data_IF_706766487914
#
_entry.id   IF_706766487914
#
_cell.length_a   1.000
_cell.length_b   1.000
_cell.length_c   1.000
_cell.angle_alpha   90.00
_cell.angle_beta   90.00
_cell.angle_gamma   90.00
#
_symmetry.space_group_name_H-M   'P 1'
#
loop_
_entity.id
_entity.type
_entity.pdbx_description
1 polymer ?
#
# COMPACT_ATOMS: atom_id res chain seq x y z
N UNK A 1 -11.39 14.71 -0.52
CA UNK A 1 -10.87 14.01 -1.72
C UNK A 1 -10.22 13.18 -1.66
N UNK A 2 -9.83 12.10 -2.37
CA UNK A 2 -8.71 10.81 -2.19
C UNK A 2 -8.15 10.87 -3.32
N UNK A 3 -6.58 11.01 -2.83
CA UNK A 3 -5.96 10.59 -3.93
C UNK A 3 -4.75 9.47 -4.04
N UNK A 4 -4.52 8.95 -4.85
CA UNK A 4 -3.42 7.48 -4.67
C UNK A 4 -2.81 7.86 -5.22
N UNK A 5 -0.80 7.88 -4.83
CA UNK A 5 0.20 8.07 -5.96
C UNK A 5 1.39 6.80 -5.61
N UNK A 6 1.99 7.11 -6.19
CA UNK A 6 3.34 6.16 -5.71
C UNK A 6 4.87 6.93 -5.60
N UNK A 7 5.83 6.28 -4.59
CA UNK A 7 6.90 6.82 -3.95
C UNK A 7 7.73 6.81 -5.54
N UNK A 8 8.53 7.70 -6.39
CA UNK A 8 9.19 7.78 -7.72
C UNK A 8 11.07 7.42 -7.14
N UNK A 9 11.15 7.31 -6.11
CA UNK A 9 12.52 6.84 -5.82
C UNK A 9 12.87 5.92 -4.39
N UNK A 10 13.46 5.42 -4.06
CA UNK A 10 13.85 4.41 -3.04
C UNK A 10 14.33 5.58 -1.90
N UNK A 11 14.50 4.75 -0.77
CA UNK A 11 15.09 5.56 0.21
C UNK A 11 16.24 5.38 0.87
N UNK A 12 16.59 3.52 0.24
CA UNK A 12 18.26 3.21 0.00
C UNK A 12 17.73 2.67 -1.64
N UNK A 13 18.98 2.45 -2.37
CA UNK A 13 19.50 2.33 -3.19
C UNK A 13 19.16 1.06 -4.12
N UNK A 14 19.62 -0.24 -2.82
CA UNK A 14 19.12 -1.64 -2.95
C UNK A 14 17.78 -1.99 -2.89
N UNK A 15 17.01 -1.51 -2.58
CA UNK A 15 15.64 -1.19 -2.73
C UNK A 15 15.01 -0.71 -3.96
N UNK A 16 15.50 -0.55 -4.73
CA UNK A 16 14.93 0.14 -6.02
C UNK A 16 14.32 -0.76 -6.38
N UNK A 17 14.11 -1.88 -6.58
CA UNK A 17 13.73 -2.78 -7.84
C UNK A 17 12.07 -3.39 -7.15
N UNK A 18 12.00 -2.86 -5.29
CA UNK A 18 10.87 -2.61 -4.81
C UNK A 18 10.03 -1.71 -4.70
N UNK A 19 10.61 -0.90 -5.51
CA UNK A 19 9.51 0.49 -5.65
C UNK A 19 8.04 -0.01 -6.24
N UNK A 20 7.08 0.37 -5.45
CA UNK A 20 5.74 -0.31 -5.51
C UNK A 20 5.39 -0.14 -7.36
N UNK A 21 5.82 0.73 -7.71
CA UNK A 21 5.39 0.90 -9.60
C UNK A 21 6.39 0.03 -10.22
N UNK A 22 7.49 -0.65 -9.83
CA UNK A 22 8.16 -1.29 -10.69
C UNK A 22 7.88 -2.80 -10.21
N UNK A 23 7.72 -2.89 -8.83
CA UNK A 23 7.23 -4.32 -8.38
C UNK A 23 5.99 -4.49 -9.07
N UNK A 24 4.56 -3.48 -9.41
CA UNK A 24 3.50 -4.02 -9.76
C UNK A 24 3.74 -4.03 -11.33
N UNK A 25 4.21 -3.32 -11.81
CA UNK A 25 4.66 -3.18 -13.28
C UNK A 25 5.07 -4.92 -13.73
N UNK A 26 6.42 -5.35 -12.91
CA UNK A 26 6.51 -6.87 -13.49
C UNK A 26 5.26 -7.98 -12.83
N UNK A 27 5.01 -7.60 -11.65
CA UNK A 27 3.86 -8.22 -11.60
C UNK A 27 2.71 -9.01 -12.69
N UNK A 28 1.90 -7.04 -13.20
CA UNK A 28 1.43 -7.73 -13.82
C UNK A 28 1.51 -8.02 -15.40
N UNK A 29 2.85 -8.09 -15.73
CA UNK A 29 3.33 -8.10 -16.63
C UNK A 29 3.38 -9.96 -17.40
N UNK A 30 3.60 -10.52 -16.01
CA UNK A 30 3.23 -12.01 -15.49
C UNK A 30 2.06 -12.93 -15.26
N UNK A 31 1.12 -11.59 -15.00
CA UNK A 31 -0.14 -12.21 -14.34
C UNK A 31 -1.24 -11.06 -14.92
N UNK A 32 -1.88 -10.85 -15.82
CA UNK A 32 -2.53 -9.72 -16.65
C UNK A 32 -4.03 -10.14 -15.87
N UNK A 33 -4.33 -10.92 -15.67
CA UNK A 33 -5.81 -11.09 -14.43
C UNK A 33 -6.02 -10.20 -13.57
N UNK A 34 -4.52 -10.12 -12.25
CA UNK A 34 -4.58 -9.42 -11.44
C UNK A 34 -4.65 -8.17 -11.00
N UNK A 35 -4.55 -7.50 -12.95
CA UNK A 35 -4.92 -6.10 -13.54
C UNK A 35 -6.17 -5.65 -12.55
N UNK A 36 -7.17 -6.18 -12.82
CA UNK A 36 -8.70 -6.09 -12.46
C UNK A 36 -8.43 -5.65 -10.88
N UNK A 37 -8.33 -7.00 -10.51
CA UNK A 37 -8.26 -7.26 -8.79
C UNK A 37 -7.78 -5.92 -8.18
N UNK A 38 -6.36 -5.43 -8.81
CA UNK A 38 -5.59 -4.46 -8.26
C UNK A 38 -6.42 -3.13 -8.41
N UNK A 39 -7.14 -2.89 -9.67
CA UNK A 39 -7.70 -1.39 -10.18
C UNK A 39 -9.27 -1.10 -9.33
N UNK A 40 -9.69 -2.50 -8.94
CA UNK A 40 -10.88 -2.81 -7.75
C UNK A 40 -10.26 -2.24 -6.63
N UNK A 41 -9.42 -2.52 -6.11
CA UNK A 41 -8.50 -2.62 -4.32
C UNK A 41 -8.46 -0.78 -4.78
N UNK A 42 -7.94 -0.18 -6.07
CA UNK A 42 -7.89 1.12 -5.82
C UNK A 42 -9.35 2.07 -5.72
N UNK A 43 -10.11 1.27 -6.67
CA UNK A 43 -10.98 1.74 -6.37
C UNK A 43 -11.88 1.89 -5.25
N UNK A 44 -12.02 1.22 -4.86
CA UNK A 44 -12.19 0.77 -2.77
C UNK A 44 -11.66 1.73 -2.27
N UNK A 45 -9.65 1.69 -2.15
CA UNK A 45 -9.35 3.01 -1.28
C UNK A 45 -9.72 4.44 -2.33
N UNK A 46 -10.31 4.72 -3.04
CA UNK A 46 -10.74 6.33 -3.44
C UNK A 46 -11.88 6.62 -1.92
N UNK A 47 -12.40 5.56 -1.31
CA UNK A 47 -13.70 5.82 -0.76
C UNK A 47 -13.35 5.48 0.62
N UNK A 48 -11.78 5.52 1.03
CA UNK A 48 -11.25 5.63 2.06
C UNK A 48 -11.48 6.91 3.14
N UNK A 49 -11.48 6.58 4.39
CA UNK A 49 -11.59 8.10 5.27
C UNK A 49 -10.63 7.87 6.41
N UNK A 50 -9.98 8.95 7.09
CA UNK A 50 -9.19 8.95 8.20
C UNK A 50 -9.85 9.42 9.34
N UNK A 51 -10.11 8.00 10.01
CA UNK A 51 -10.47 8.70 11.60
C UNK A 51 -9.93 8.38 12.79
N UNK A 52 -9.20 9.07 13.62
CA UNK A 52 -8.56 8.45 15.30
C UNK A 52 -7.39 7.98 14.31
N UNK A 53 -6.46 8.48 13.74
CA UNK A 53 -5.49 8.19 12.99
C UNK A 53 -4.89 6.96 12.33
N UNK A 54 -6.19 6.20 11.78
CA UNK A 54 -7.06 5.27 10.71
C UNK A 54 -7.54 5.20 9.72
N UNK A 55 -7.46 4.15 8.74
CA UNK A 55 -8.29 3.95 7.80
C UNK A 55 -9.64 4.14 8.55
N UNK A 56 -11.09 4.26 8.50
CA UNK A 56 -12.25 4.05 8.58
C UNK A 56 -12.47 2.84 8.71
N UNK A 57 -12.71 2.57 7.11
CA UNK A 57 -13.44 1.09 6.70
C UNK A 57 -12.78 0.08 7.44
N UNK A 58 -11.49 -0.18 7.94
CA UNK A 58 -11.02 -1.50 8.24
C UNK A 58 -11.87 -1.73 9.83
N UNK A 59 -11.74 -2.96 9.57
CA UNK A 59 -12.56 -4.02 10.91
C UNK A 59 -11.29 -4.78 11.65
N UNK A 60 -11.33 -4.74 12.84
CA UNK A 60 -10.57 -5.53 13.55
C UNK A 60 -10.83 -7.04 13.34
N UNK A 61 -10.15 -7.97 13.56
CA UNK A 61 -10.16 -9.67 14.16
C UNK A 61 -9.02 -9.97 14.89
N UNK A 62 -8.47 -11.13 15.54
CA UNK A 62 -7.59 -11.72 16.47
C UNK A 62 -7.02 -12.18 15.10
N UNK A 63 -7.21 -12.76 14.15
CA UNK A 63 -6.32 -13.58 13.14
C UNK A 63 -5.67 -12.26 12.48
N UNK A 64 -6.48 -10.81 12.11
CA UNK A 64 -5.70 -10.60 10.84
C UNK A 64 -5.22 -8.95 11.18
N UNK A 65 -6.04 -8.48 12.60
CA UNK A 65 -5.97 -7.17 13.46
C UNK A 65 -6.62 -6.40 12.67
N UNK A 66 -6.59 -5.14 12.49
CA UNK A 66 -7.28 -3.86 11.59
C UNK A 66 -6.95 -4.40 9.66
N UNK A 67 -8.21 -4.74 9.66
CA UNK A 67 -8.42 -5.39 7.79
C UNK A 67 -9.03 -4.84 7.12
N UNK A 68 -9.39 -4.84 5.63
CA UNK A 68 -10.25 -4.44 5.17
C UNK A 68 -10.69 -5.98 3.76
N UNK A 69 -12.01 -6.36 3.69
CA UNK A 69 -12.03 -7.73 2.73
C UNK A 69 -13.09 -7.16 1.73
N UNK A 70 -12.41 -7.39 0.52
CA UNK A 70 -13.42 -7.43 -0.69
C UNK A 70 -13.85 -8.97 -0.87
N UNK A 71 -15.10 -9.37 -1.59
CA UNK A 71 -15.35 -10.51 -2.08
C UNK A 71 -15.18 -10.35 -3.37
N UNK A 72 -14.22 -11.60 -3.72
CA UNK A 72 -13.70 -11.46 -5.21
C UNK A 72 -14.04 -12.82 -5.64
N UNK A 73 -13.76 -12.87 -6.90
CA UNK A 73 -13.65 -14.24 -7.86
C UNK A 73 -12.17 -15.00 -7.88
N UNK A 74 -11.38 -15.46 -7.33
CA UNK A 74 -10.80 -16.52 -6.82
C UNK A 74 -10.03 -17.13 -8.48
N UNK A 75 -8.89 -17.83 -8.88
CA UNK A 75 -8.35 -18.14 -10.12
C UNK A 75 -9.37 -19.15 -10.98
N UNK A 76 -10.20 -20.04 -9.71
CA UNK A 76 -10.67 -21.16 -9.75
C UNK A 76 -12.53 -20.46 -10.05
N UNK A 77 -12.38 -19.37 -10.10
CA UNK A 77 -14.09 -18.67 -10.50
C UNK A 77 -14.64 -18.77 -8.87
N UNK A 78 -14.62 -19.35 -7.93
CA UNK A 78 -15.09 -19.14 -6.27
C UNK A 78 -15.31 -17.81 -5.95
N UNK A 79 -15.98 -17.63 -5.72
CA UNK A 79 -16.22 -15.90 -4.91
C UNK A 79 -16.31 -16.24 -3.65
N UNK A 80 -15.51 -15.78 -3.10
CA UNK A 80 -14.60 -15.92 -1.66
C UNK A 80 -14.12 -14.43 -0.75
N UNK A 81 -14.72 -14.39 0.34
CA UNK A 81 -13.84 -13.13 0.88
C UNK A 81 -12.14 -13.00 1.12
N UNK A 82 -11.85 -11.88 0.66
CA UNK A 82 -10.80 -11.78 0.76
C UNK A 82 -9.96 -10.91 1.66
N UNK A 83 -9.43 -10.71 2.21
CA UNK A 83 -8.49 -9.84 2.91
C UNK A 83 -7.42 -9.24 2.02
N UNK A 84 -7.66 -7.86 1.89
CA UNK A 84 -6.95 -7.62 0.46
C UNK A 84 -6.21 -6.32 1.14
N UNK A 85 -6.63 -5.65 2.26
CA UNK A 85 -5.62 -4.61 2.97
C UNK A 85 -5.56 -4.60 4.41
N UNK A 86 -4.62 -4.43 4.96
CA UNK A 86 -4.14 -4.91 6.58
C UNK A 86 -3.00 -3.93 6.76
N UNK A 87 -3.36 -3.29 8.40
CA UNK A 87 -2.97 -2.45 8.87
C UNK A 87 -1.67 -3.40 9.53
N UNK A 88 -0.26 -3.21 9.14
CA UNK A 88 0.76 -3.67 9.95
C UNK A 88 0.57 -3.99 11.62
N UNK A 89 1.23 -4.83 12.51
CA UNK A 89 0.97 -5.24 13.79
C UNK A 89 1.76 -4.20 14.81
N UNK A 90 3.08 -4.14 13.98
CA UNK A 90 4.30 -3.29 14.68
C UNK A 90 4.61 -2.56 14.41
N UNK A 91 4.09 -1.61 13.17
CA UNK A 91 4.24 -0.97 12.63
C UNK A 91 2.91 0.52 12.71
N UNK A 92 3.05 1.72 13.23
CA UNK A 92 2.07 2.47 13.78
C UNK A 92 1.29 2.99 12.74
N UNK A 93 1.66 3.22 10.81
CA UNK A 93 1.75 4.05 10.18
C UNK A 93 1.55 3.06 8.85
N UNK A 94 2.14 1.92 8.81
CA UNK A 94 2.11 1.10 7.06
C UNK A 94 0.80 0.35 7.24
N UNK A 95 0.46 0.33 6.16
CA UNK A 95 -0.78 -0.67 5.72
C UNK A 95 -0.12 -1.59 4.38
N UNK A 96 -0.31 -2.66 4.53
CA UNK A 96 -0.20 -3.17 3.30
C UNK A 96 -1.80 -3.95 2.51
N UNK A 97 -1.62 -3.93 1.26
CA UNK A 97 -2.49 -4.25 -0.34
C UNK A 97 -2.08 -5.65 -0.08
N UNK A 98 -2.52 -6.56 0.30
CA UNK A 98 -2.45 -7.95 -0.24
C UNK A 98 -3.01 -9.12 -1.40
N UNK A 99 -2.37 -9.09 -2.20
CA UNK A 99 -2.88 -9.81 -3.58
C UNK A 99 -1.97 -11.33 -2.96
N UNK A 100 -2.68 -12.26 -2.82
CA UNK A 100 -2.80 -14.00 -2.63
C UNK A 100 -3.20 -14.46 -3.91
N UNK A 101 -2.14 -15.07 -4.47
CA UNK A 101 -2.38 -16.08 -5.22
C UNK A 101 -2.16 -17.53 -3.85
N UNK A 102 -2.60 -18.86 -4.79
CA UNK A 102 -2.14 -20.01 -4.24
C UNK A 102 -0.73 -19.99 -3.86
N UNK A 103 0.25 -19.54 -4.97
CA UNK A 103 1.80 -19.89 -4.70
C UNK A 103 2.15 -18.44 -4.41
N UNK A 104 1.85 -17.78 -4.57
CA UNK A 104 2.07 -16.15 -4.47
C UNK A 104 2.08 -15.14 -4.12
N UNK A 105 2.36 -14.65 -2.54
CA UNK A 105 1.81 -13.79 -1.84
C UNK A 105 2.28 -12.66 -2.39
N UNK A 106 2.11 -11.98 -3.19
CA UNK A 106 2.47 -10.12 -3.40
C UNK A 106 1.80 -9.21 -2.00
N UNK A 107 2.47 -8.59 -1.56
CA UNK A 107 2.86 -7.14 -0.90
C UNK A 107 2.95 -6.24 -1.37
N UNK A 108 1.60 -4.97 -1.15
CA UNK A 108 2.43 -3.80 -1.43
C UNK A 108 2.06 -2.82 -0.17
N UNK A 109 2.65 -2.40 0.24
CA UNK A 109 3.50 -1.06 1.30
C UNK A 109 2.29 0.21 0.80
N UNK A 110 1.86 0.99 1.89
CA UNK A 110 1.96 2.24 1.82
C UNK A 110 1.26 2.76 3.11
N UNK A 111 1.28 4.17 2.98
CA UNK A 111 0.75 4.98 4.23
C UNK A 111 -0.51 5.92 3.39
N UNK A 112 -0.72 6.81 4.35
CA UNK A 112 -1.54 8.25 4.16
C UNK A 112 -0.69 9.09 4.60
N UNK A 113 -0.88 10.39 3.96
CA UNK A 113 -0.75 11.64 4.73
C UNK A 113 -2.27 12.72 4.52
N UNK A 114 -2.58 12.74 5.93
CA UNK A 114 -3.99 13.44 5.90
C UNK A 114 -3.74 14.93 5.61
N UNK A 115 -4.30 15.81 5.42
CA UNK A 115 -4.42 17.63 5.09
C UNK A 115 -5.69 17.86 5.99
N UNK A 116 -5.52 17.98 6.79
CA UNK A 116 -7.16 18.20 7.79
C UNK A 116 -7.63 19.24 7.05
N UNK A 117 -6.69 20.47 6.46
CA UNK A 117 -7.50 21.74 6.07
C UNK A 117 -8.26 21.51 5.44
N UNK A 118 -8.02 20.70 4.37
CA UNK A 118 -8.37 20.22 2.84
C UNK A 118 -8.78 18.87 3.05
N UNK A 119 -9.32 18.73 3.83
CA UNK A 119 -10.12 17.29 3.62
C UNK A 119 -9.58 16.00 2.97
N UNK A 120 -8.41 16.39 2.39
CA UNK A 120 -7.51 15.36 1.39
C UNK A 120 -6.84 14.20 2.03
N UNK A 121 -7.26 13.61 1.76
CA UNK A 121 -6.40 12.38 1.75
C UNK A 121 -5.45 11.46 0.78
N UNK A 122 -4.17 11.67 0.89
CA UNK A 122 -3.43 10.82 -0.19
C UNK A 122 -2.84 9.76 0.57
N UNK A 123 -3.36 8.45 -0.19
CA UNK A 123 -2.42 7.40 -0.43
C UNK A 123 -1.42 7.44 -1.08
N UNK A 124 -0.05 6.92 -0.63
CA UNK A 124 1.23 6.90 -0.79
C UNK A 124 1.59 5.06 -1.31
N UNK A 125 1.62 4.65 -2.31
CA UNK A 125 2.27 3.46 -2.12
C UNK A 125 3.85 3.45 -2.25
N UNK A 126 4.80 2.64 -1.33
CA UNK A 126 5.57 2.85 -0.83
C UNK A 126 6.37 1.87 -1.71
N UNK A 127 6.32 0.39 -1.32
CA UNK A 127 6.98 -0.83 -1.72
C UNK A 127 6.29 -1.78 -2.05
N UNK A 128 7.04 -2.79 -2.83
CA UNK A 128 6.36 -4.08 -2.86
C UNK A 128 7.20 -5.59 -3.04
N UNK A 129 6.44 -6.31 -2.73
CA UNK A 129 7.33 -7.50 -2.62
C UNK A 129 6.80 -8.47 -2.71
N UNK A 130 7.38 -9.60 -2.88
CA UNK A 130 6.66 -11.22 -2.85
C UNK A 130 6.88 -11.79 -1.65
N UNK A 131 6.08 -12.48 -0.51
CA UNK A 131 6.29 -12.99 0.81
C UNK A 131 6.17 -14.63 0.51
N UNK A 132 7.18 -14.88 -0.35
CA UNK A 132 6.94 -16.50 -0.86
C UNK A 132 7.92 -17.11 0.45
N UNK A 133 7.81 -18.54 0.81
CA UNK A 133 8.26 -19.61 1.88
C UNK A 133 9.26 -19.80 1.16
N UNK A 134 10.80 -19.17 1.26
CA UNK A 134 12.03 -19.68 0.97
C UNK A 134 12.94 -18.22 0.48
N UNK A 135 12.17 -17.47 0.61
CA UNK A 135 12.78 -15.86 0.22
C UNK A 135 12.66 -15.38 1.71
N UNK A 136 14.23 -14.03 1.65
CA UNK A 136 13.63 -13.13 3.04
C UNK A 136 12.54 -12.68 2.99
N UNK A 137 11.57 -12.68 4.03
CA UNK A 137 10.90 -11.85 4.31
C UNK A 137 11.03 -10.11 4.36
N UNK A 138 11.18 -9.23 3.33
CA UNK A 138 11.53 -7.82 3.37
C UNK A 138 10.32 -7.23 4.25
N UNK A 139 9.34 -7.64 5.00
CA UNK A 139 8.03 -7.38 5.50
C UNK A 139 8.80 -6.10 6.56
N UNK A 140 9.80 -6.36 7.55
CA UNK A 140 10.13 -5.35 8.25
C UNK A 140 11.03 -4.46 7.90
N UNK A 141 12.06 -4.64 6.77
CA UNK A 141 13.19 -3.56 6.02
C UNK A 141 12.05 -2.30 5.28
N UNK A 142 11.31 -3.19 4.32
CA UNK A 142 10.56 -1.94 3.67
C UNK A 142 9.34 -1.52 4.39
N UNK A 143 9.01 -1.93 5.35
CA UNK A 143 8.53 -1.09 6.21
C UNK A 143 8.60 -0.33 7.32
N UNK A 144 9.93 -0.29 7.81
CA UNK A 144 11.11 0.82 8.21
C UNK A 144 11.45 2.01 7.18
N UNK A 145 11.72 1.58 6.12
CA UNK A 145 11.94 2.47 5.33
C UNK A 145 10.61 3.19 4.73
N UNK A 146 9.12 2.69 4.98
CA UNK A 146 8.09 3.35 4.27
C UNK A 146 7.42 4.23 5.73
N UNK A 147 8.52 3.86 6.83
CA UNK A 147 7.64 4.72 7.86
C UNK A 147 8.93 5.55 7.88
N UNK A 148 10.36 5.71 7.56
CA UNK A 148 11.00 6.84 7.67
C UNK A 148 10.83 7.61 6.27
N UNK A 149 10.43 7.17 5.10
CA UNK A 149 9.86 8.18 4.03
C UNK A 149 8.50 9.17 4.53
N UNK A 150 8.10 8.41 5.31
CA UNK A 150 6.17 9.11 5.73
C UNK A 150 7.07 10.10 7.30
N UNK A 151 7.79 10.11 7.56
CA UNK A 151 8.37 11.09 8.72
C UNK A 151 8.79 11.99 8.45
N UNK A 152 9.88 12.02 6.90
CA UNK A 152 10.58 12.53 6.33
C UNK A 152 9.37 13.99 5.74
N UNK A 153 8.26 12.98 5.54
CA UNK A 153 7.02 14.41 4.55
C UNK A 153 6.60 14.44 5.65
N UNK A 154 6.25 14.20 6.83
CA UNK A 154 5.57 14.96 8.05
C UNK A 154 6.36 15.51 8.87
N UNK A 155 7.12 16.31 9.21
CA UNK A 155 8.64 16.78 9.63
C UNK A 155 8.78 18.14 8.73
N UNK A 156 8.42 18.07 7.06
CA UNK A 156 9.24 19.15 6.27
C UNK A 156 7.99 20.45 6.76
N UNK A 157 9.13 21.38 6.49
CA UNK A 157 8.32 22.55 6.63
C UNK A 157 7.19 23.22 5.45
N UNK A 158 7.54 22.40 4.11
CA UNK A 158 6.53 22.35 3.26
C UNK A 158 6.29 21.09 2.90
N UNK A 159 5.05 20.30 3.74
CA UNK A 159 4.80 19.06 3.09
C UNK A 159 4.36 18.59 1.32
N UNK A 160 4.02 19.51 1.09
CA UNK A 160 3.92 19.50 -0.48
C UNK A 160 4.68 19.71 -1.46
N UNK A 161 5.72 20.69 -0.77
CA UNK A 161 7.31 20.40 -2.01
C UNK A 161 7.84 18.70 -1.25
N UNK A 162 7.77 18.69 0.06
CA UNK A 162 8.35 17.07 0.02
C UNK A 162 7.26 15.85 -0.59
N UNK A 163 6.02 15.77 -0.27
CA UNK A 163 5.92 15.03 -1.01
C UNK A 163 5.94 15.40 -2.72
N UNK A 164 6.40 16.08 -3.24
CA UNK A 164 6.20 15.91 -4.77
C UNK A 164 7.99 15.60 -5.08
N UNK A 165 8.95 15.66 -3.94
CA UNK A 165 10.21 15.27 -4.17
C UNK A 165 10.23 13.57 -4.41
N UNK A 166 9.00 12.81 -3.21
CA UNK A 166 9.31 11.63 -2.97
C UNK A 166 8.11 10.96 -4.39
N UNK A 167 7.38 11.43 -4.78
CA UNK A 167 5.97 10.76 -5.79
C UNK A 167 6.50 11.34 -7.09
N UNK A 168 7.30 12.40 -7.38
CA UNK A 168 8.10 12.88 -8.85
C UNK A 168 6.94 13.93 -9.45
N UNK A 169 6.20 14.43 -8.58
CA UNK A 169 5.34 15.61 -9.65
C UNK A 169 4.11 15.11 -9.92
N UNK A 170 2.86 16.45 -10.07
CA UNK A 170 1.86 16.35 -9.80
C UNK A 170 0.94 14.88 -9.72
N UNK A 171 0.39 15.27 -8.02
CA UNK A 171 -0.21 14.15 -7.53
C UNK A 171 -1.32 14.45 -6.76
N UNK A 172 -1.73 15.61 -7.38
CA UNK A 172 -3.33 16.42 -7.33
C UNK A 172 -3.85 16.75 -8.34
#
# INVERSE_FOLDING_TARGET
MTYITSVCKPFSEDEREHLATNFFNGMIKNHPYLNELYRLILLKMKYFTIKDNKISQLRYSNQHGWHFTITYCDITGSLRPMVIIKKLKRDDCTYEIRINGDYDKSRLLFFYVSQEIMEEVLFILSYGYSKNSGKQDLTDVLAQSTKSIKADIESASNTNEKITEWVGGNWK
#
